data_IF_124285719962
#
_entry.id   IF_124285719962
#
_cell.length_a   1.000
_cell.length_b   1.000
_cell.length_c   1.000
_cell.angle_alpha   90.00
_cell.angle_beta   90.00
_cell.angle_gamma   90.00
#
_symmetry.space_group_name_H-M   'P 1'
#
loop_
_entity.id
_entity.type
_entity.pdbx_description
1 polymer ?
#
# COMPACT_ATOMS: atom_id res chain seq x y z
N UNK A 1 31.00 32.34 17.12
CA UNK A 1 29.85 31.21 17.45
C UNK A 1 30.38 29.33 17.75
N UNK A 2 29.99 29.35 18.95
CA UNK A 2 29.94 27.88 19.11
C UNK A 2 28.81 27.39 18.20
N UNK A 3 28.98 26.13 17.38
CA UNK A 3 28.07 25.35 16.83
C UNK A 3 27.65 24.77 17.84
N UNK A 4 27.54 24.27 18.71
CA UNK A 4 27.16 23.03 19.40
C UNK A 4 25.91 24.36 19.96
N UNK A 5 26.29 25.45 20.82
CA UNK A 5 25.58 26.12 21.69
C UNK A 5 24.30 26.94 20.93
N UNK A 6 24.71 27.20 19.44
CA UNK A 6 24.13 27.46 18.10
C UNK A 6 22.92 26.88 18.31
N UNK A 7 23.41 24.96 18.17
CA UNK A 7 22.29 24.37 17.22
C UNK A 7 21.35 24.09 18.94
N UNK A 8 21.78 23.63 20.40
CA UNK A 8 21.15 23.47 21.51
C UNK A 8 19.65 24.77 21.23
N UNK A 9 20.36 25.99 20.61
CA UNK A 9 19.58 27.24 20.95
C UNK A 9 18.28 27.49 20.15
N UNK A 10 18.74 26.83 18.48
CA UNK A 10 17.85 26.55 18.03
C UNK A 10 16.82 25.88 18.04
N UNK A 11 17.43 24.24 18.56
CA UNK A 11 16.59 22.91 19.07
C UNK A 11 15.56 23.09 20.25
N UNK A 12 15.65 23.90 21.22
CA UNK A 12 15.09 24.75 22.60
C UNK A 12 13.84 25.40 21.38
N UNK A 13 14.02 26.37 20.79
CA UNK A 13 12.73 27.03 19.64
C UNK A 13 12.30 26.32 18.94
N UNK A 14 12.63 24.87 18.94
CA UNK A 14 11.90 23.60 17.69
C UNK A 14 12.02 23.67 16.29
N UNK A 15 13.32 24.18 16.06
CA UNK A 15 13.93 24.42 14.68
C UNK A 15 14.99 23.31 14.67
N UNK A 16 15.01 22.64 13.30
CA UNK A 16 16.17 22.05 13.21
C UNK A 16 16.53 22.38 11.56
N UNK A 17 18.47 22.96 12.34
CA UNK A 17 18.92 23.27 10.84
C UNK A 17 19.83 22.50 10.41
N UNK A 18 20.20 22.36 9.32
CA UNK A 18 21.45 21.30 8.34
C UNK A 18 22.72 22.10 8.59
N UNK A 19 23.58 21.44 8.78
CA UNK A 19 25.16 21.84 9.06
C UNK A 19 25.15 23.02 7.92
N UNK A 20 25.24 22.74 6.64
CA UNK A 20 25.74 23.75 5.65
C UNK A 20 24.63 25.21 6.13
N UNK A 21 23.58 25.29 6.43
CA UNK A 21 22.61 26.72 7.20
C UNK A 21 23.61 26.62 8.35
N UNK A 22 23.80 26.16 9.73
CA UNK A 22 24.29 26.22 10.36
C UNK A 22 25.56 27.11 10.29
N UNK A 23 26.32 26.73 8.89
CA UNK A 23 27.82 27.09 8.38
C UNK A 23 27.47 28.71 8.14
N UNK A 24 26.00 28.98 7.78
CA UNK A 24 26.05 30.74 7.10
C UNK A 24 25.56 31.60 8.21
N UNK A 25 24.64 30.82 9.16
CA UNK A 25 24.33 31.62 10.22
C UNK A 25 25.12 32.24 11.03
N UNK A 26 25.32 33.43 11.04
CA UNK A 26 25.91 34.56 12.40
C UNK A 26 25.14 34.77 13.98
N UNK A 27 25.73 34.72 14.59
CA UNK A 27 25.34 34.78 16.15
C UNK A 27 24.06 35.60 16.46
N UNK A 28 23.76 36.83 15.30
CA UNK A 28 22.60 38.13 15.42
C UNK A 28 21.54 36.83 14.63
N UNK A 29 22.16 35.89 13.91
CA UNK A 29 21.05 35.52 13.05
C UNK A 29 20.66 34.23 13.66
N UNK A 30 21.10 33.51 14.69
CA UNK A 30 20.50 32.52 15.70
C UNK A 30 19.66 33.06 16.35
N UNK A 31 19.66 34.29 17.23
CA UNK A 31 18.84 35.13 18.09
C UNK A 31 17.56 35.27 16.86
N UNK A 32 16.95 35.86 15.82
CA UNK A 32 16.63 35.95 15.15
C UNK A 32 15.69 34.83 14.17
N UNK A 33 16.20 33.35 14.02
CA UNK A 33 15.52 32.84 13.48
C UNK A 33 14.35 31.94 14.71
N UNK A 34 13.46 32.58 14.40
CA UNK A 34 11.93 31.73 15.40
C UNK A 34 11.11 33.23 15.54
N UNK A 35 11.11 34.18 14.94
CA UNK A 35 10.12 34.95 14.57
C UNK A 35 9.32 34.63 13.34
N UNK A 36 8.19 35.39 13.41
CA UNK A 36 7.01 35.31 12.48
C UNK A 36 7.17 35.88 11.33
N UNK A 37 7.81 35.45 10.22
CA UNK A 37 9.12 35.52 9.01
C UNK A 37 9.73 35.06 8.51
N UNK A 38 10.46 33.94 9.54
CA UNK A 38 11.25 33.70 9.39
C UNK A 38 11.13 32.44 8.30
N UNK A 39 11.64 33.02 7.10
CA UNK A 39 11.12 31.21 5.81
C UNK A 39 12.32 30.10 6.15
N UNK A 40 12.10 29.30 7.53
CA UNK A 40 12.41 28.39 7.23
C UNK A 40 12.52 27.46 5.89
N UNK A 41 13.32 27.51 4.97
CA UNK A 41 13.57 26.55 4.24
C UNK A 41 13.44 25.37 4.32
N UNK A 42 11.84 25.36 3.88
CA UNK A 42 11.41 23.57 4.85
C UNK A 42 12.36 22.62 3.73
N UNK A 43 13.67 22.13 4.35
CA UNK A 43 14.48 21.04 4.13
C UNK A 43 12.93 19.81 3.03
N UNK A 44 12.78 19.85 1.95
CA UNK A 44 12.00 18.71 1.11
C UNK A 44 12.15 17.66 1.50
N UNK A 45 11.05 17.05 2.74
CA UNK A 45 11.10 15.68 3.30
C UNK A 45 11.63 14.69 2.45
N UNK A 46 13.07 14.18 2.74
CA UNK A 46 13.65 13.48 1.85
C UNK A 46 12.49 12.13 1.59
N UNK A 47 13.10 10.67 0.85
CA UNK A 47 11.97 9.98 0.89
C UNK A 47 12.46 9.19 2.33
N UNK A 48 11.40 9.00 3.21
CA UNK A 48 11.23 8.13 4.15
C UNK A 48 10.43 6.56 4.45
N UNK A 49 11.33 5.71 4.82
CA UNK A 49 10.91 4.13 4.48
C UNK A 49 10.10 3.72 5.92
N UNK A 50 8.58 3.54 5.61
CA UNK A 50 8.52 2.98 6.81
C UNK A 50 8.50 1.32 6.75
N UNK A 51 8.73 0.66 8.10
CA UNK A 51 8.46 -0.67 8.01
C UNK A 51 7.97 -1.28 8.71
N UNK A 52 7.74 -2.61 8.77
CA UNK A 52 6.34 -3.26 9.96
C UNK A 52 7.77 -3.14 11.05
N UNK A 53 6.69 -3.01 12.73
CA UNK A 53 7.40 -3.68 13.78
C UNK A 53 6.89 -4.85 13.79
N UNK A 54 8.59 -5.21 13.96
CA UNK A 54 8.17 -6.95 14.23
C UNK A 54 8.17 -7.71 15.17
N UNK A 55 7.32 -8.26 15.95
CA UNK A 55 7.33 -9.16 17.17
C UNK A 55 8.08 -10.36 17.83
N UNK A 56 8.92 -11.08 18.42
CA UNK A 56 9.94 -12.08 18.63
C UNK A 56 8.21 -13.29 19.19
N UNK A 57 7.93 -12.74 19.47
CA UNK A 57 6.48 -14.16 19.81
C UNK A 57 5.25 -13.29 19.19
N UNK A 58 4.28 -14.31 18.87
CA UNK A 58 3.01 -13.78 19.13
C UNK A 58 2.15 -14.50 19.75
N UNK A 59 0.65 -13.97 20.50
CA UNK A 59 -0.09 -14.47 20.84
C UNK A 59 -1.48 -14.68 20.48
N UNK A 60 -2.02 -15.13 20.95
CA UNK A 60 -3.31 -15.73 20.40
C UNK A 60 -4.03 -14.54 20.38
N UNK A 61 -4.01 -13.68 21.16
CA UNK A 61 -4.36 -12.50 21.37
C UNK A 61 -4.25 -11.37 20.45
N UNK A 62 -3.04 -11.52 19.89
CA UNK A 62 -2.21 -10.95 18.70
C UNK A 62 -2.92 -11.23 17.04
N UNK A 63 -3.02 -12.42 17.13
CA UNK A 63 -3.34 -13.26 15.85
C UNK A 63 -5.35 -12.35 15.83
N UNK A 64 -5.67 -12.79 17.05
CA UNK A 64 -7.28 -12.17 17.04
C UNK A 64 -7.50 -10.43 16.74
N UNK A 65 -6.12 -10.00 17.51
CA UNK A 65 -6.87 -8.36 16.66
C UNK A 65 -5.99 -8.26 15.84
N UNK A 66 -5.07 -8.67 14.98
CA UNK A 66 -4.76 -8.76 13.54
C UNK A 66 -6.02 -8.82 12.43
N UNK A 67 -6.93 -10.35 12.76
CA UNK A 67 -7.97 -10.26 11.93
C UNK A 67 -9.37 -9.44 12.28
N UNK A 68 -9.23 -9.02 13.14
CA UNK A 68 -10.28 -8.01 13.73
C UNK A 68 -10.00 -6.57 12.99
N UNK A 69 -8.67 -5.93 12.99
CA UNK A 69 -8.27 -4.86 12.44
C UNK A 69 -8.35 -5.03 10.75
N UNK A 70 -7.96 -6.70 10.32
CA UNK A 70 -8.10 -6.32 8.94
C UNK A 70 -9.19 -6.36 8.73
N UNK A 71 -10.78 -6.90 9.30
CA UNK A 71 -11.89 -6.78 8.90
C UNK A 71 -12.22 -5.22 9.00
N UNK A 72 -12.31 -4.90 10.36
CA UNK A 72 -13.13 -3.48 10.44
C UNK A 72 -11.84 -2.28 9.21
N UNK A 73 -10.71 -2.26 8.76
CA UNK A 73 -10.32 -1.60 8.02
C UNK A 73 -10.84 -2.25 6.58
N UNK A 74 -11.00 -3.38 6.28
CA UNK A 74 -11.24 -3.38 4.85
C UNK A 74 -12.99 -3.33 4.58
N UNK A 75 -14.05 -3.33 6.05
CA UNK A 75 -15.17 -2.60 6.04
C UNK A 75 -15.39 -1.36 6.12
N UNK A 76 -14.52 -0.63 6.45
CA UNK A 76 -14.12 0.70 6.13
C UNK A 76 -14.23 1.27 5.06
N UNK A 77 -13.43 0.68 3.90
CA UNK A 77 -13.78 0.78 2.68
C UNK A 77 -14.72 -0.11 1.73
N UNK A 78 -15.43 -0.89 2.06
CA UNK A 78 -16.41 -1.61 1.22
C UNK A 78 -18.06 -0.47 1.80
N UNK A 79 -17.84 0.15 3.27
CA UNK A 79 -18.79 0.85 3.14
C UNK A 79 -19.37 2.12 2.59
N UNK A 80 -17.87 2.47 1.47
CA UNK A 80 -18.45 3.49 0.69
C UNK A 80 -18.89 2.83 -0.07
N UNK A 81 -19.41 1.91 -0.82
CA UNK A 81 -19.66 0.94 -1.82
C UNK A 81 -21.09 0.53 -1.33
N UNK A 82 -21.23 -0.11 -0.09
CA UNK A 82 -22.41 -1.24 0.21
C UNK A 82 -23.19 -0.79 1.69
N UNK A 83 -23.86 -0.47 1.60
CA UNK A 83 -24.93 -0.10 2.98
C UNK A 83 -25.44 -1.83 3.64
N UNK A 84 -24.47 -2.56 4.55
CA UNK A 84 -24.21 -3.46 5.26
C UNK A 84 -25.79 -3.64 6.33
N UNK A 85 -26.25 -4.39 6.20
CA UNK A 85 -26.67 -4.87 7.70
C UNK A 85 -26.22 -5.78 8.55
N UNK A 86 -26.07 -6.34 9.82
CA UNK A 86 -25.34 -7.39 10.00
C UNK A 86 -26.11 -8.63 10.06
N UNK A 87 -24.84 -9.43 9.97
CA UNK A 87 -25.88 -11.06 9.72
C UNK A 87 -26.61 -11.10 11.31
N UNK A 88 -26.77 -10.53 12.57
CA UNK A 88 -27.66 -11.00 13.07
C UNK A 88 -29.43 -10.59 12.66
N UNK A 89 -29.12 -9.25 11.96
CA UNK A 89 -30.42 -9.00 11.16
C UNK A 89 -30.95 -9.20 10.28
N UNK A 90 -30.44 -10.32 9.27
CA UNK A 90 -31.37 -10.77 8.44
C UNK A 90 -31.80 -11.71 8.58
N UNK A 91 -32.41 -12.18 9.73
CA UNK A 91 -33.85 -13.07 9.94
C UNK A 91 -34.88 -12.47 10.09
N UNK A 92 -34.76 -10.79 10.14
CA UNK A 92 -35.69 -9.97 10.21
C UNK A 92 -36.01 -9.12 8.80
N UNK A 93 -35.43 -9.38 7.67
CA UNK A 93 -35.46 -8.53 6.27
C UNK A 93 -36.12 -10.07 5.19
N UNK A 94 -36.98 -9.71 4.85
CA UNK A 94 -37.86 -10.41 3.94
C UNK A 94 -37.82 -10.17 2.39
N UNK A 95 -35.99 -9.30 2.28
CA UNK A 95 -36.02 -8.61 1.02
C UNK A 95 -34.75 -8.56 0.67
N UNK A 96 -33.85 -7.63 -0.42
CA UNK A 96 -33.15 -7.46 -0.59
C UNK A 96 -31.53 -7.54 0.62
N UNK A 97 -30.58 -8.09 0.90
CA UNK A 97 -29.47 -7.69 1.88
C UNK A 97 -28.32 -7.42 1.39
N UNK A 98 -27.56 -6.69 2.06
CA UNK A 98 -26.22 -6.77 2.12
C UNK A 98 -25.24 -7.06 3.06
N UNK A 99 -24.25 -7.48 3.24
CA UNK A 99 -23.21 -7.55 4.38
C UNK A 99 -21.93 -7.55 3.56
N UNK A 100 -21.38 -7.16 4.62
CA UNK A 100 -20.13 -7.58 4.82
C UNK A 100 -19.37 -8.40 5.74
N UNK A 101 -18.73 -9.76 4.97
CA UNK A 101 -18.52 -10.46 5.40
C UNK A 101 -16.56 -11.21 5.51
N UNK A 102 -15.88 -11.77 6.42
CA UNK A 102 -14.58 -12.37 6.62
C UNK A 102 -15.59 -13.73 5.89
N UNK A 103 -14.66 -14.36 4.92
CA UNK A 103 -14.36 -15.90 4.45
C UNK A 103 -14.04 -16.70 5.40
N UNK A 104 -14.60 -17.82 5.94
CA UNK A 104 -13.92 -18.68 7.03
C UNK A 104 -14.11 -19.97 6.22
N UNK A 105 -14.69 -19.92 5.40
CA UNK A 105 -14.16 -21.90 4.61
C UNK A 105 -14.96 -21.77 3.17
N UNK A 106 -14.46 -22.43 1.97
CA UNK A 106 -15.48 -22.80 1.10
C UNK A 106 -16.62 -23.40 1.30
N UNK A 107 -17.41 -23.38 0.42
CA UNK A 107 -18.99 -24.41 0.58
C UNK A 107 -18.45 -24.49 -1.10
N UNK A 108 -19.66 -26.21 -1.14
CA UNK A 108 -20.39 -26.05 -2.45
C UNK A 108 -20.54 -25.27 -3.16
N UNK A 109 -21.72 -24.19 -3.28
CA UNK A 109 -22.16 -23.65 -3.82
C UNK A 109 -21.68 -22.18 -3.53
N UNK A 110 -21.03 -22.26 -2.77
CA UNK A 110 -19.91 -20.10 -2.35
C UNK A 110 -19.04 -20.76 -1.43
N UNK A 111 -19.69 -20.11 0.24
CA UNK A 111 -19.02 -20.21 1.34
C UNK A 111 -19.52 -20.03 2.60
N UNK A 112 -18.92 -19.59 3.55
CA UNK A 112 -19.83 -19.67 4.75
C UNK A 112 -18.82 -17.87 5.47
N UNK A 113 -19.31 -17.33 5.72
CA UNK A 113 -19.04 -15.71 5.79
C UNK A 113 -19.24 -15.51 7.40
N UNK A 114 -18.66 -14.72 7.84
CA UNK A 114 -18.48 -13.96 9.33
C UNK A 114 -18.78 -12.75 9.66
N UNK A 115 -19.49 -11.77 10.01
CA UNK A 115 -19.10 -10.74 10.80
C UNK A 115 -18.88 -11.03 12.48
N UNK A 116 -18.72 -9.52 13.08
CA UNK A 116 -18.86 -10.22 14.65
C UNK A 116 -20.18 -10.05 15.47
N UNK A 117 -21.10 -10.18 14.35
CA UNK A 117 -22.58 -10.30 15.00
C UNK A 117 -22.74 -12.46 14.79
N UNK A 118 -22.26 -12.78 13.87
CA UNK A 118 -22.38 -14.06 13.14
C UNK A 118 -22.20 -14.78 11.96
N UNK A 119 -22.12 -15.74 11.90
CA UNK A 119 -22.12 -16.44 10.41
C UNK A 119 -23.45 -17.02 9.78
N UNK A 120 -23.36 -17.21 8.72
CA UNK A 120 -24.16 -17.34 7.06
C UNK A 120 -23.65 -17.48 6.57
N UNK A 121 -24.16 -18.60 5.72
CA UNK A 121 -23.97 -19.69 4.36
C UNK A 121 -24.25 -18.44 3.06
N UNK A 122 -22.98 -18.16 2.24
CA UNK A 122 -23.42 -17.49 0.99
C UNK A 122 -23.49 -18.30 0.16
N UNK A 123 -24.19 -18.25 -1.03
CA UNK A 123 -24.28 -18.79 -1.98
C UNK A 123 -24.20 -18.33 -3.30
N UNK A 124 -22.97 -18.19 -3.88
CA UNK A 124 -22.44 -17.46 -5.61
C UNK A 124 -21.65 -18.42 -6.57
N UNK A 125 -21.28 -17.65 -7.16
CA UNK A 125 -20.74 -18.22 -8.48
C UNK A 125 -19.33 -18.27 -7.92
N UNK A 126 -19.05 -17.05 -7.71
CA UNK A 126 -17.73 -16.77 -7.71
C UNK A 126 -16.83 -16.97 -6.26
N UNK A 127 -15.84 -17.71 -5.87
CA UNK A 127 -15.46 -18.65 -4.88
C UNK A 127 -13.77 -17.83 -3.97
N UNK A 128 -14.13 -16.72 -3.22
CA UNK A 128 -13.12 -15.81 -2.39
C UNK A 128 -12.66 -16.87 -1.43
N UNK A 129 -11.43 -16.52 -1.36
CA UNK A 129 -10.43 -17.60 -0.58
C UNK A 129 -10.79 -17.18 0.77
N UNK A 130 -10.26 -18.61 2.07
CA UNK A 130 -10.25 -18.16 3.13
C UNK A 130 -9.82 -17.19 3.59
N UNK A 131 -10.49 -16.10 4.77
CA UNK A 131 -9.94 -14.89 5.31
C UNK A 131 -10.14 -13.99 4.20
N UNK A 132 -10.57 -13.69 3.44
CA UNK A 132 -10.68 -12.72 2.49
C UNK A 132 -12.32 -11.70 2.84
N UNK A 133 -12.21 -10.86 3.06
CA UNK A 133 -13.12 -9.84 3.21
C UNK A 133 -13.82 -9.31 2.48
N UNK A 134 -15.30 -9.45 1.45
CA UNK A 134 -16.14 -9.32 0.97
C UNK A 134 -17.32 -8.58 1.12
N UNK A 135 -17.58 -8.06 0.53
CA UNK A 135 -19.44 -7.01 0.25
C UNK A 135 -20.12 -8.17 -0.38
N UNK A 136 -21.36 -8.74 0.33
CA UNK A 136 -22.27 -9.37 -0.49
C UNK A 136 -23.42 -8.54 -0.84
N UNK A 137 -24.14 -8.76 -2.20
CA UNK A 137 -25.04 -7.94 -2.28
C UNK A 137 -26.50 -9.47 -2.51
N UNK A 138 -27.43 -9.17 -2.45
CA UNK A 138 -28.31 -10.48 -2.73
C UNK A 138 -29.56 -10.70 -1.91
N UNK A 139 -30.26 -11.81 -1.36
CA UNK A 139 -31.40 -11.90 -0.80
C UNK A 139 -31.54 -13.35 -0.05
N UNK A 140 -32.17 -13.07 1.36
CA UNK A 140 -32.61 -14.20 2.00
C UNK A 140 -33.03 -15.28 1.39
N UNK A 141 -33.05 -16.75 1.55
CA UNK A 141 -33.34 -17.67 1.33
C UNK A 141 -33.21 -19.21 2.08
N UNK A 142 -34.20 -19.71 2.71
CA UNK A 142 -34.50 -20.77 3.52
C UNK A 142 -32.99 -20.46 4.69
N UNK A 143 -32.33 -19.63 4.79
CA UNK A 143 -31.40 -19.11 6.27
C UNK A 143 -30.39 -18.78 5.41
N UNK A 144 -30.01 -18.98 4.12
CA UNK A 144 -28.93 -18.37 3.34
C UNK A 144 -28.67 -17.44 2.32
N UNK A 145 -27.54 -16.42 1.97
CA UNK A 145 -27.76 -15.61 1.26
C UNK A 145 -27.63 -15.98 0.10
N UNK A 146 -28.82 -15.89 -1.10
CA UNK A 146 -28.24 -16.09 -2.64
C UNK A 146 -27.39 -14.52 -3.16
N UNK A 147 -26.33 -14.60 -3.51
CA UNK A 147 -25.57 -13.51 -3.87
C UNK A 147 -25.80 -12.75 -5.29
N UNK A 148 -26.41 -12.19 -5.22
CA UNK A 148 -26.38 -11.36 -7.06
C UNK A 148 -25.11 -11.17 -7.10
N UNK A 149 -24.23 -10.02 -6.47
CA UNK A 149 -22.80 -9.67 -6.64
C UNK A 149 -22.29 -9.92 -5.41
N UNK A 150 -20.87 -10.01 -5.60
CA UNK A 150 -19.46 -10.02 -4.81
C UNK A 150 -18.86 -8.78 -4.91
N UNK A 151 -18.70 -7.38 -3.97
CA UNK A 151 -18.32 -6.43 -3.69
C UNK A 151 -16.83 -6.32 -3.52
N UNK A 152 -16.19 -5.89 -4.01
CA UNK A 152 -14.35 -6.05 -3.34
C UNK A 152 -14.00 -4.74 -2.73
N UNK A 153 -13.10 -4.60 -1.59
CA UNK A 153 -12.58 -3.50 -0.93
C UNK A 153 -11.38 -2.89 -1.91
N UNK A 154 -11.37 -3.03 -3.48
CA UNK A 154 -10.66 -2.67 -4.77
C UNK A 154 -10.25 -1.55 -4.38
N UNK A 155 -9.17 -0.61 -5.53
CA UNK A 155 -8.55 0.34 -5.66
C UNK A 155 -9.46 1.38 -6.25
N UNK A 156 -9.86 2.48 -5.80
CA UNK A 156 -10.65 3.59 -6.70
C UNK A 156 -9.67 3.85 -7.79
N UNK A 157 -10.70 4.37 -8.86
CA UNK A 157 -9.55 4.56 -10.09
C UNK A 157 -9.21 6.27 -9.77
N UNK A 158 -7.68 6.42 -10.04
CA UNK A 158 -7.37 7.61 -9.61
C UNK A 158 -7.78 9.42 -10.38
N UNK A 159 -8.13 9.77 -9.46
CA UNK A 159 -8.24 11.68 -9.87
C UNK A 159 -7.26 12.22 -11.13
N UNK A 160 -6.31 11.29 -10.92
CA UNK A 160 -5.11 12.32 -11.58
C UNK A 160 -3.45 12.00 -11.79
N UNK A 161 -3.06 12.08 -13.16
CA UNK A 161 -1.41 11.48 -12.95
C UNK A 161 -0.62 12.19 -12.16
N UNK A 162 0.31 10.90 -11.22
CA UNK A 162 1.50 12.15 -10.66
C UNK A 162 2.58 11.82 -12.03
N UNK A 163 3.58 12.80 -11.76
CA UNK A 163 4.81 13.15 -12.48
C UNK A 163 6.16 12.50 -11.37
N UNK A 164 6.95 11.89 -11.83
CA UNK A 164 8.56 11.37 -11.68
C UNK A 164 9.17 10.28 -11.91
N UNK A 165 10.51 10.27 -11.61
CA UNK A 165 11.30 9.62 -12.34
C UNK A 165 11.58 8.66 -10.95
N UNK A 166 11.28 7.06 -10.95
CA UNK A 166 11.66 6.27 -9.85
C UNK A 166 12.57 4.93 -10.15
N UNK A 167 13.94 4.89 -9.71
CA UNK A 167 14.81 4.02 -9.75
C UNK A 167 14.39 2.61 -8.70
N UNK A 168 14.08 1.96 -9.36
CA UNK A 168 13.51 0.27 -8.38
C UNK A 168 15.23 -0.55 -9.08
N UNK A 169 15.69 -1.16 -7.75
CA UNK A 169 16.42 -2.27 -7.60
C UNK A 169 17.30 -2.64 -6.88
N UNK A 170 18.57 -3.58 -6.59
CA UNK A 170 19.06 -4.03 -5.35
C UNK A 170 19.49 -3.20 -4.27
N UNK A 171 19.96 -2.08 -4.54
CA UNK A 171 20.06 -0.94 -3.86
C UNK A 171 18.85 0.01 -3.18
N UNK A 172 17.59 -0.70 -3.85
CA UNK A 172 16.53 0.03 -3.22
C UNK A 172 15.39 0.99 -4.24
N UNK A 173 15.32 1.76 -3.44
CA UNK A 173 14.27 2.59 -4.49
C UNK A 173 15.16 4.20 -4.12
N UNK A 174 15.26 4.95 -5.30
CA UNK A 174 15.54 6.10 -5.97
C UNK A 174 14.44 6.96 -6.49
N UNK A 175 14.06 8.17 -6.27
CA UNK A 175 13.05 8.96 -6.59
C UNK A 175 13.53 10.10 -6.65
N UNK A 176 13.70 10.68 -8.27
CA UNK A 176 14.36 11.63 -8.59
C UNK A 176 15.73 11.69 -8.35
N UNK A 177 16.20 12.77 -7.67
CA UNK A 177 17.54 13.61 -7.48
C UNK A 177 17.61 12.62 -6.36
N UNK A 178 16.60 12.23 -5.47
CA UNK A 178 16.77 11.89 -4.14
C UNK A 178 17.72 11.03 -4.01
N UNK A 179 18.94 10.53 -3.25
CA UNK A 179 19.98 9.20 -2.37
C UNK A 179 18.79 8.14 -2.62
N UNK A 180 19.43 6.76 -2.82
CA UNK A 180 18.56 5.81 -3.00
C UNK A 180 18.42 5.11 -1.76
N UNK A 181 17.04 4.58 -1.44
CA UNK A 181 16.62 4.43 0.28
C UNK A 181 16.79 2.82 0.24
N UNK A 182 17.15 2.34 0.58
CA UNK A 182 17.51 0.62 1.13
C UNK A 182 16.38 0.10 1.11
N UNK A 183 15.77 -0.87 0.65
CA UNK A 183 14.66 -1.28 1.10
C UNK A 183 14.94 -3.14 1.28
N UNK A 184 15.97 -3.34 2.75
CA UNK A 184 16.14 -4.02 3.30
C UNK A 184 15.17 -5.32 3.03
N UNK A 185 13.70 -5.20 3.54
CA UNK A 185 12.87 -5.96 4.14
C UNK A 185 11.42 -5.61 3.28
N UNK A 186 10.68 -6.73 3.00
CA UNK A 186 9.51 -5.92 2.21
C UNK A 186 8.24 -7.09 3.23
N UNK A 187 7.04 -6.84 3.38
CA UNK A 187 7.00 -5.63 2.57
C UNK A 187 7.26 -4.08 3.02
N UNK A 188 8.04 -3.22 2.42
CA UNK A 188 8.14 -1.80 2.68
C UNK A 188 7.72 -0.38 1.92
N UNK A 189 7.17 0.68 2.79
CA UNK A 189 6.65 1.67 2.28
C UNK A 189 7.40 3.15 2.00
N UNK A 190 7.87 3.30 1.02
CA UNK A 190 8.78 4.51 0.40
C UNK A 190 7.96 5.55 -0.39
N UNK A 191 8.00 6.50 1.27
CA UNK A 191 7.19 7.83 0.60
C UNK A 191 8.54 8.92 -0.05
N UNK A 192 8.05 9.61 -0.81
CA UNK A 192 8.97 10.38 -1.08
C UNK A 192 8.47 11.55 -1.70
N UNK A 193 8.15 13.08 -1.52
CA UNK A 193 7.22 13.96 -2.27
C UNK A 193 6.03 13.66 -1.87
N UNK A 194 5.11 13.59 -3.01
CA UNK A 194 3.94 13.23 -2.77
C UNK A 194 3.34 11.69 -3.66
N UNK A 195 4.87 10.89 -3.55
CA UNK A 195 4.61 9.97 -4.15
C UNK A 195 4.77 8.78 -2.96
N UNK A 196 3.83 7.35 -3.03
CA UNK A 196 3.64 6.43 -2.46
C UNK A 196 4.54 4.99 -3.28
N UNK A 197 5.46 4.45 -2.72
CA UNK A 197 5.93 2.98 -3.37
C UNK A 197 5.62 2.35 -2.14
N UNK A 198 5.29 0.65 -2.43
CA UNK A 198 4.83 0.08 -2.02
C UNK A 198 5.73 -1.31 -2.57
N UNK A 199 7.05 -1.65 -1.69
CA UNK A 199 8.00 -2.49 -2.51
C UNK A 199 7.50 -3.68 -1.28
N UNK A 200 7.16 -4.93 -2.31
CA UNK A 200 6.63 -6.16 -1.45
C UNK A 200 7.47 -7.42 -2.54
N UNK A 201 7.53 -8.34 -1.74
CA UNK A 201 7.36 -9.89 -2.16
C UNK A 201 6.98 -11.05 -2.07
N UNK A 202 6.73 -11.78 -3.71
CA UNK A 202 5.47 -12.37 -3.30
C UNK A 202 5.62 -13.37 -4.70
N UNK A 203 4.70 -14.45 -4.81
CA UNK A 203 4.18 -14.95 -6.20
C UNK A 203 3.07 -14.70 -5.83
N UNK A 204 2.26 -14.65 -7.39
CA UNK A 204 0.74 -14.75 -7.87
C UNK A 204 0.55 -13.43 -8.02
N UNK A 205 -0.55 -13.03 -8.74
CA UNK A 205 -0.94 -11.94 -9.90
C UNK A 205 -1.18 -11.02 -8.33
N UNK A 206 -0.38 -9.44 -8.80
CA UNK A 206 -0.38 -8.51 -7.82
C UNK A 206 -1.83 -7.55 -7.78
N UNK A 207 -2.88 -7.93 -8.83
CA UNK A 207 -3.97 -7.23 -8.93
C UNK A 207 -4.69 -7.56 -8.33
N UNK A 208 -4.90 -8.52 -8.01
CA UNK A 208 -5.45 -9.54 -6.71
C UNK A 208 -5.36 -9.03 -5.55
N UNK A 209 -3.96 -8.77 -5.19
CA UNK A 209 -3.35 -8.12 -4.24
C UNK A 209 -4.07 -6.52 -4.06
N UNK A 210 -4.26 -5.59 -4.69
CA UNK A 210 -4.84 -4.50 -4.90
C UNK A 210 -6.30 -4.49 -4.83
N UNK A 211 -7.05 -5.53 -5.82
CA UNK A 211 -8.29 -5.98 -5.67
C UNK A 211 -8.81 -6.17 -4.05
N UNK A 212 -8.25 -6.52 -3.52
CA UNK A 212 -8.24 -7.44 -1.45
C UNK A 212 -8.02 -6.78 -1.31
N UNK A 213 -7.11 -6.01 -1.17
CA UNK A 213 -6.24 -4.46 -0.30
C UNK A 213 -6.07 -5.62 0.74
N UNK A 214 -5.02 -6.47 0.18
CA UNK A 214 -4.18 -7.57 0.85
C UNK A 214 -2.87 -7.84 0.38
N UNK A 215 -1.85 -7.70 1.18
CA UNK A 215 -1.05 -8.25 0.37
C UNK A 215 -0.51 -9.89 0.90
N UNK A 216 0.41 -10.18 0.26
CA UNK A 216 0.74 -11.38 0.64
C UNK A 216 1.67 -12.09 2.00
N UNK A 217 1.29 -12.84 3.02
CA UNK A 217 2.38 -13.24 3.70
C UNK A 217 1.73 -13.44 4.92
N UNK A 218 2.34 -13.93 5.94
CA UNK A 218 2.08 -14.57 7.28
C UNK A 218 1.76 -13.45 8.13
N UNK A 219 0.74 -13.50 9.05
CA UNK A 219 0.99 -12.27 10.43
C UNK A 219 2.38 -12.27 11.18
N UNK A 220 2.86 -11.18 10.91
CA UNK A 220 4.14 -11.12 11.46
C UNK A 220 4.58 -9.82 12.26
N UNK A 221 3.60 -9.41 12.49
CA UNK A 221 3.33 -8.09 12.99
C UNK A 221 2.12 -7.73 14.00
N UNK A 222 1.59 -6.58 14.67
CA UNK A 222 0.64 -6.38 15.78
C UNK A 222 -0.30 -5.57 14.92
N UNK A 223 0.66 -4.49 13.95
CA UNK A 223 -0.38 -3.95 12.87
C UNK A 223 -0.20 -4.40 11.78
N UNK A 224 -1.36 -4.07 11.01
CA UNK A 224 -1.87 -4.69 9.77
C UNK A 224 -0.91 -4.01 8.62
N UNK A 225 0.27 -4.12 8.23
CA UNK A 225 0.66 -3.66 6.68
C UNK A 225 0.49 -4.62 5.91
N UNK A 226 -0.29 -5.35 5.62
CA UNK A 226 -0.75 -6.03 4.86
C UNK A 226 -2.02 -5.86 4.48
N UNK A 227 -2.68 -4.64 4.82
CA UNK A 227 -4.16 -4.25 4.79
C UNK A 227 -3.69 -2.93 3.80
N UNK A 228 -4.06 -2.68 2.55
CA UNK A 228 -3.60 -1.40 1.42
C UNK A 228 -4.81 -0.49 2.18
N UNK A 229 -4.69 -0.07 3.27
CA UNK A 229 -5.29 1.41 3.45
C UNK A 229 -5.33 2.40 2.77
N UNK A 230 -4.27 3.06 2.27
CA UNK A 230 -3.68 4.07 0.99
C UNK A 230 -3.24 2.89 -0.09
N UNK A 231 -3.25 3.87 -1.10
CA UNK A 231 -3.34 3.09 -2.73
C UNK A 231 -2.02 3.52 -3.19
N UNK A 232 -0.96 2.72 -3.14
CA UNK A 232 0.43 3.36 -3.71
C UNK A 232 0.40 3.73 -4.88
N UNK A 233 1.15 4.43 -5.36
CA UNK A 233 1.03 5.06 -6.62
C UNK A 233 2.27 3.88 -7.78
N UNK A 234 3.28 3.18 -7.03
CA UNK A 234 3.96 2.29 -7.67
C UNK A 234 3.74 0.99 -6.52
N UNK A 235 3.10 -0.51 -7.37
CA UNK A 235 3.58 -1.66 -6.57
C UNK A 235 4.29 -2.41 -7.22
N UNK A 236 5.87 -2.32 -6.74
CA UNK A 236 6.98 -2.82 -6.59
C UNK A 236 7.34 -4.43 -5.77
N UNK A 237 7.09 -5.77 -7.27
CA UNK A 237 7.01 -6.71 -6.59
C UNK A 237 8.57 -6.94 -6.80
N UNK A 238 9.26 -8.14 -6.05
CA UNK A 238 10.21 -8.68 -6.36
C UNK A 238 9.91 -10.56 -6.45
N UNK A 239 10.19 -10.97 -7.45
CA UNK A 239 9.57 -12.26 -7.80
C UNK A 239 10.75 -12.60 -8.60
N UNK A 240 10.24 -14.12 -9.61
CA UNK A 240 10.74 -14.80 -10.61
C UNK A 240 10.61 -13.95 -11.70
N UNK A 241 9.33 -13.33 -11.84
CA UNK A 241 8.56 -12.67 -13.28
C UNK A 241 9.44 -11.42 -13.49
N UNK A 242 9.19 -10.96 -14.79
CA UNK A 242 9.53 -9.58 -14.92
C UNK A 242 8.43 -9.09 -15.97
N UNK A 243 7.79 -8.12 -15.28
CA UNK A 243 6.76 -7.45 -15.99
C UNK A 243 6.24 -5.92 -15.72
N UNK A 244 5.43 -5.16 -16.62
CA UNK A 244 4.93 -3.93 -15.56
C UNK A 244 3.51 -3.47 -16.72
N UNK A 245 2.62 -2.99 -15.90
CA UNK A 245 1.26 -2.59 -16.31
C UNK A 245 0.68 -2.03 -15.12
N UNK A 246 -0.36 -1.19 -15.42
CA UNK A 246 -1.35 -0.19 -15.12
C UNK A 246 -2.26 -1.10 -14.68
N UNK A 247 -2.64 -1.05 -13.29
CA UNK A 247 -3.75 -1.41 -12.67
C UNK A 247 -4.90 -0.26 -11.95
N UNK A 248 -6.09 0.42 -12.65
CA UNK A 248 -6.72 1.10 -11.76
C UNK A 248 -5.20 2.38 -11.46
N UNK A 249 -5.04 2.44 -12.17
CA UNK A 249 -3.58 3.86 -12.28
C UNK A 249 -2.83 3.50 -11.24
N UNK A 250 -2.78 2.52 -10.49
CA UNK A 250 -1.32 1.94 -9.65
C UNK A 250 -0.61 1.10 -10.93
N UNK A 251 0.57 2.00 -10.27
CA UNK A 251 1.89 0.98 -12.10
C UNK A 251 2.42 -0.57 -11.12
N UNK A 252 1.97 -1.58 -11.40
CA UNK A 252 2.44 -2.42 -11.13
C UNK A 252 4.06 -2.74 -11.84
N UNK A 253 4.95 -2.92 -11.23
CA UNK A 253 6.24 -3.05 -11.72
C UNK A 253 6.86 -4.53 -11.27
N UNK A 254 7.17 -5.59 -11.94
CA UNK A 254 7.72 -6.84 -11.45
C UNK A 254 8.92 -6.82 -11.88
N UNK A 255 9.84 -7.78 -10.72
CA UNK A 255 11.46 -7.41 -11.19
C UNK A 255 11.86 -8.79 -10.69
N UNK A 256 12.68 -9.42 -11.46
CA UNK A 256 13.63 -10.51 -10.99
C UNK A 256 14.54 -10.17 -9.52
N UNK A 257 14.81 -11.19 -9.70
CA UNK A 257 15.93 -11.36 -8.26
C UNK A 257 17.02 -10.35 -8.60
N UNK A 258 17.78 -9.37 -8.00
CA UNK A 258 19.50 -8.59 -8.16
C UNK A 258 18.50 -7.81 -9.51
N UNK A 259 17.76 -7.81 -10.18
CA UNK A 259 17.20 -6.74 -11.34
C UNK A 259 16.66 -5.42 -10.97
N UNK A 260 17.29 -5.00 -11.62
CA UNK A 260 16.15 -3.34 -11.69
C UNK A 260 15.51 -2.89 -12.53
N UNK A 261 14.71 -1.70 -12.28
CA UNK A 261 13.84 -1.12 -13.24
C UNK A 261 13.78 0.55 -12.67
N UNK A 262 14.02 1.45 -14.15
CA UNK A 262 13.65 2.60 -14.15
C UNK A 262 12.42 2.67 -14.64
N UNK A 263 11.43 3.19 -13.70
CA UNK A 263 9.94 4.28 -14.08
C UNK A 263 9.78 5.37 -14.55
N UNK A 264 9.23 5.67 -15.45
CA UNK A 264 8.47 7.17 -15.95
C UNK A 264 7.22 7.18 -15.17
N UNK A 265 6.39 7.66 -14.31
CA UNK A 265 5.19 7.78 -14.24
C UNK A 265 4.51 8.81 -14.76
N UNK A 266 5.12 9.58 -15.77
CA UNK A 266 4.15 11.22 -16.34
C UNK A 266 3.96 9.55 -17.91
N UNK A 267 5.06 8.92 -18.68
CA UNK A 267 4.72 8.55 -19.03
C UNK A 267 4.01 6.92 -19.42
N UNK A 268 4.19 6.73 -18.07
CA UNK A 268 3.63 5.61 -17.78
C UNK A 268 4.52 4.12 -17.83
N UNK A 269 6.21 4.32 -18.58
CA UNK A 269 6.96 3.60 -18.92
C UNK A 269 8.21 2.67 -18.08
N UNK A 270 8.26 1.54 -18.44
CA UNK A 270 9.29 1.09 -17.43
C UNK A 270 10.53 0.45 -18.45
N UNK A 271 11.25 0.57 -17.61
CA UNK A 271 12.67 0.05 -18.64
C UNK A 271 13.76 -0.68 -17.56
N UNK A 272 13.48 -1.66 -18.09
CA UNK A 272 14.42 -3.20 -17.05
C UNK A 272 15.60 -2.95 -17.15
N UNK A 273 16.79 -3.28 -16.06
CA UNK A 273 18.20 -3.50 -16.30
C UNK A 273 18.39 -4.70 -15.95
N UNK A 274 19.58 -4.68 -16.74
CA UNK A 274 19.94 -6.34 -16.67
C UNK A 274 20.79 -6.73 -15.28
N UNK A 275 20.37 -8.12 -14.15
CA UNK A 275 20.68 -8.71 -13.51
C UNK A 275 22.66 -7.90 -13.17
N UNK A 276 22.49 -7.21 -11.90
CA UNK A 276 24.48 -7.48 -11.88
C UNK A 276 24.55 -6.09 -12.57
N UNK A 277 24.19 -5.19 -13.64
CA UNK A 277 24.35 -4.45 -14.04
C UNK A 277 24.01 -3.22 -13.60
N UNK A 278 25.26 -2.78 -12.83
CA UNK A 278 24.70 -1.63 -12.06
C UNK A 278 24.95 -0.07 -13.00
N UNK A 279 24.17 0.65 -13.14
CA UNK A 279 24.16 1.81 -14.23
C UNK A 279 25.33 2.36 -14.38
N UNK A 280 25.43 1.97 -15.73
CA UNK A 280 26.86 2.03 -16.38
C UNK A 280 26.55 1.82 -17.95
N UNK A 281 25.46 2.46 -18.42
CA UNK A 281 25.26 2.51 -20.09
C UNK A 281 23.86 1.44 -20.48
N UNK A 282 23.21 2.35 -21.14
CA UNK A 282 21.60 1.81 -21.24
C UNK A 282 21.59 0.46 -21.81
N UNK A 283 20.72 -0.06 -22.19
CA UNK A 283 19.76 -1.06 -22.82
C UNK A 283 18.57 -0.83 -23.16
N UNK A 284 17.58 -0.31 -24.03
CA UNK A 284 16.13 0.04 -23.96
C UNK A 284 15.64 -0.95 -24.85
N UNK A 285 14.67 -1.75 -24.08
CA UNK A 285 13.50 -2.02 -24.33
C UNK A 285 12.28 -1.56 -23.79
N UNK A 286 11.51 -0.74 -25.14
CA UNK A 286 10.38 0.30 -24.83
C UNK A 286 9.15 -0.96 -25.19
N UNK A 287 8.32 -1.29 -24.27
CA UNK A 287 6.67 -1.88 -24.62
C UNK A 287 6.09 -0.63 -24.94
N UNK A 288 5.59 -0.97 -26.15
CA UNK A 288 4.57 0.10 -26.61
C UNK A 288 3.19 -0.70 -26.19
N UNK A 289 2.48 0.18 -25.69
CA UNK A 289 0.59 -0.53 -25.83
C UNK A 289 0.44 -0.99 -26.83
N UNK A 290 0.15 -2.35 -27.14
CA UNK A 290 -0.68 -3.17 -28.23
C UNK A 290 -2.16 -2.26 -27.81
N UNK A 291 -2.80 -1.75 -29.00
CA UNK A 291 -3.87 -1.56 -28.70
C UNK A 291 -4.85 -2.53 -29.06
N UNK A 292 -6.30 -2.68 -28.28
CA UNK A 292 -6.97 -4.32 -29.18
C UNK A 292 -6.90 -4.45 -30.35
N UNK A 293 -6.96 -5.51 -30.63
CA UNK A 293 -6.60 -5.50 -32.03
C UNK A 293 -8.51 -5.48 -33.21
N UNK A 294 -8.38 -4.42 -33.95
CA UNK A 294 -9.70 -4.04 -34.73
C UNK A 294 -10.10 -5.24 -34.89
#
# INVERSE_FOLDING_TARGET
MDKKAAVERLLARGVLVTPEVLSQLTEDQVEQVGGEGAVVTAVPAGPVVELPAEQASLTVADVVGFYREKYDRLRDLLLQRVEPISVSHTGKVFQAVALILMVREAALQGFVGEDPTGTVEVVCKDRPEPKDVVGVRGYMREGKVVASELVWPDVPLPKGGKRGVVELGPAGVRVGRWPAVAVARAPARVRAADLEILACRGEGPPEEWLRKRCLPGPPRATANPYVLTRVPDVLWVQGREEGSKIYKGVMIVQTREGQGARVDLEQGSVVFSAPGQEDGGRTTAVLRKEGPPK
#
